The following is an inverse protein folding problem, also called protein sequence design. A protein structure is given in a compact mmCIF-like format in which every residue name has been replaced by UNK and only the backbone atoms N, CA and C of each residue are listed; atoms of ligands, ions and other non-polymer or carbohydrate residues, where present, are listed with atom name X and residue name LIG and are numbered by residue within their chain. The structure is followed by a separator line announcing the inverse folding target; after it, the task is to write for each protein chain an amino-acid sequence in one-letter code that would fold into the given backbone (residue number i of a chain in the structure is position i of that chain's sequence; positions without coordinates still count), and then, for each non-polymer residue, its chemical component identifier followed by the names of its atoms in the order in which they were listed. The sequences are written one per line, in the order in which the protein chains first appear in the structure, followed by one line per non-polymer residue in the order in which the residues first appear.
data_IF_984726406693
#
_entry.id   IF_984726406693
#
_cell.length_a   1.000
_cell.length_b   1.000
_cell.length_c   1.000
_cell.angle_alpha   90.00
_cell.angle_beta   90.00
_cell.angle_gamma   90.00
#
_symmetry.space_group_name_H-M   'P 1'
#
loop_
_entity.id
_entity.type
_entity.pdbx_description
1 polymer ?
2 non-polymer ?
3 water ?
#
# COMPACT_ATOMS: atom_id res chain seq x y z
N UNK A 3 28.04 -20.09 -6.67
CA UNK A 3 27.46 -19.36 -5.51
C UNK A 3 26.00 -19.77 -5.32
N UNK A 4 25.56 -19.85 -4.06
CA UNK A 4 24.18 -20.23 -3.75
C UNK A 4 23.22 -19.42 -4.64
N UNK A 5 22.47 -20.11 -5.49
CA UNK A 5 21.50 -19.51 -6.42
C UNK A 5 20.59 -18.40 -5.88
N UNK A 6 19.89 -18.66 -4.78
CA UNK A 6 18.99 -17.64 -4.22
C UNK A 6 19.73 -16.35 -3.90
N UNK A 7 20.89 -16.47 -3.26
CA UNK A 7 21.67 -15.30 -2.90
C UNK A 7 22.18 -14.58 -4.15
N UNK A 8 22.65 -15.34 -5.12
CA UNK A 8 23.16 -14.78 -6.37
C UNK A 8 22.11 -13.86 -6.98
N UNK A 9 20.84 -14.26 -6.87
CA UNK A 9 19.76 -13.45 -7.42
C UNK A 9 19.68 -12.11 -6.70
N UNK A 10 19.79 -12.14 -5.38
CA UNK A 10 19.73 -10.91 -4.59
C UNK A 10 20.94 -10.04 -4.91
N UNK A 11 22.10 -10.67 -5.08
CA UNK A 11 23.32 -9.94 -5.40
C UNK A 11 23.20 -9.22 -6.73
N UNK A 12 22.62 -9.88 -7.73
CA UNK A 12 22.45 -9.26 -9.06
C UNK A 12 21.73 -7.93 -8.92
N UNK A 13 20.66 -7.93 -8.13
CA UNK A 13 19.87 -6.72 -7.92
C UNK A 13 20.66 -5.62 -7.21
N UNK A 14 21.50 -6.00 -6.26
CA UNK A 14 22.30 -5.01 -5.53
C UNK A 14 23.43 -4.45 -6.36
N UNK A 15 24.09 -5.32 -7.12
CA UNK A 15 25.23 -4.92 -7.94
C UNK A 15 24.92 -4.03 -9.13
N UNK A 16 23.68 -4.03 -9.60
CA UNK A 16 23.33 -3.20 -10.74
C UNK A 16 23.02 -1.76 -10.36
N UNK A 17 22.82 -1.50 -9.07
CA UNK A 17 22.53 -0.16 -8.63
C UNK A 17 23.81 0.65 -8.42
N UNK A 18 23.70 1.98 -8.45
CA UNK A 18 24.85 2.87 -8.27
C UNK A 18 25.66 2.53 -7.02
N UNK A 19 26.98 2.51 -7.15
CA UNK A 19 27.84 2.21 -6.02
C UNK A 19 27.79 3.40 -5.06
N UNK A 20 27.71 3.15 -3.76
CA UNK A 20 27.66 4.27 -2.81
C UNK A 20 28.98 5.04 -2.76
N UNK A 21 28.89 6.33 -2.46
CA UNK A 21 30.09 7.14 -2.33
C UNK A 21 30.46 7.03 -0.86
N UNK A 22 31.11 5.92 -0.51
CA UNK A 22 31.52 5.68 0.86
C UNK A 22 32.44 6.77 1.40
N UNK A 23 33.04 7.55 0.53
CA UNK A 23 33.95 8.60 0.98
C UNK A 23 33.21 9.78 1.61
N UNK A 24 31.90 9.87 1.34
CA UNK A 24 31.05 10.94 1.86
C UNK A 24 29.69 10.38 2.25
N UNK A 25 29.71 9.25 2.94
CA UNK A 25 28.47 8.60 3.37
C UNK A 25 28.40 8.64 4.88
N UNK A 26 27.34 9.23 5.42
CA UNK A 26 27.17 9.32 6.87
C UNK A 26 26.57 8.03 7.41
N UNK A 27 26.71 7.84 8.73
CA UNK A 27 26.17 6.63 9.33
C UNK A 27 24.66 6.62 9.15
N UNK A 28 24.05 7.80 9.21
CA UNK A 28 22.61 7.91 9.05
C UNK A 28 22.20 7.51 7.63
N UNK A 29 23.00 7.89 6.64
CA UNK A 29 22.66 7.53 5.26
C UNK A 29 22.79 6.02 5.03
N UNK A 30 23.88 5.44 5.51
CA UNK A 30 24.12 4.01 5.38
C UNK A 30 22.98 3.21 6.03
N UNK A 31 22.62 3.60 7.25
CA UNK A 31 21.57 2.92 7.99
C UNK A 31 20.19 3.00 7.31
N UNK A 32 19.91 4.09 6.62
CA UNK A 32 18.61 4.22 5.96
C UNK A 32 18.60 3.77 4.50
N UNK A 33 19.74 3.92 3.80
CA UNK A 33 19.82 3.56 2.39
C UNK A 33 20.21 2.11 2.12
N UNK A 34 20.78 1.44 3.11
CA UNK A 34 21.19 0.06 2.94
C UNK A 34 20.62 -0.84 4.01
N UNK A 35 20.19 -2.02 3.58
CA UNK A 35 19.61 -2.99 4.50
C UNK A 35 20.37 -4.30 4.33
N UNK A 36 20.82 -4.87 5.45
CA UNK A 36 21.58 -6.10 5.42
C UNK A 36 20.90 -7.22 6.18
N UNK A 37 19.79 -6.90 6.85
CA UNK A 37 19.10 -7.90 7.64
C UNK A 37 17.59 -7.99 7.43
N UNK A 38 17.18 -8.66 6.34
CA UNK A 38 18.10 -9.31 5.41
C UNK A 38 18.50 -8.34 4.30
N UNK A 39 19.43 -8.74 3.43
CA UNK A 39 19.83 -7.83 2.35
C UNK A 39 18.66 -7.61 1.39
N UNK A 40 18.05 -6.44 1.48
CA UNK A 40 16.93 -6.09 0.61
C UNK A 40 17.29 -4.78 -0.06
N UNK A 41 17.11 -4.74 -1.38
CA UNK A 41 17.43 -3.57 -2.16
C UNK A 41 16.54 -2.38 -1.82
N UNK A 42 17.16 -1.24 -1.57
CA UNK A 42 16.42 -0.01 -1.28
C UNK A 42 16.75 0.96 -2.41
N UNK A 43 15.80 1.13 -3.32
CA UNK A 43 15.98 2.04 -4.44
C UNK A 43 16.32 3.43 -3.93
N UNK A 44 17.32 4.07 -4.54
CA UNK A 44 17.70 5.41 -4.10
C UNK A 44 16.64 6.41 -4.54
N UNK A 45 16.34 7.38 -3.68
CA UNK A 45 15.39 8.41 -4.02
C UNK A 45 16.12 9.73 -3.81
N UNK A 46 15.60 10.80 -4.39
CA UNK A 46 16.24 12.10 -4.25
C UNK A 46 16.20 12.63 -2.84
N UNK A 47 15.06 12.46 -2.18
CA UNK A 47 14.90 12.99 -0.84
C UNK A 47 13.96 12.17 0.03
N UNK A 48 14.34 12.00 1.29
CA UNK A 48 13.53 11.27 2.26
C UNK A 48 13.38 12.13 3.51
N UNK A 49 12.15 12.54 3.79
CA UNK A 49 11.85 13.36 4.94
C UNK A 49 10.84 12.67 5.84
N UNK A 50 11.05 12.78 7.14
CA UNK A 50 10.13 12.18 8.09
C UNK A 50 9.73 13.27 9.07
N UNK A 51 8.42 13.37 9.32
CA UNK A 51 7.90 14.39 10.22
C UNK A 51 6.57 13.93 10.79
N UNK A 52 6.05 14.68 11.76
CA UNK A 52 4.78 14.32 12.39
C UNK A 52 3.58 15.02 11.81
N UNK A 53 2.43 14.36 11.93
CA UNK A 53 1.18 14.94 11.50
C UNK A 53 0.42 15.04 12.80
N UNK A 54 0.29 16.25 13.31
CA UNK A 54 -0.42 16.46 14.56
C UNK A 54 -1.92 16.38 14.33
N UNK A 55 -2.51 15.23 14.65
CA UNK A 55 -3.95 15.05 14.47
C UNK A 55 -4.68 15.08 15.81
N UNK A 56 -6.00 15.29 15.78
CA UNK A 56 -6.75 15.33 17.02
C UNK A 56 -6.65 13.99 17.76
N UNK A 57 -6.19 14.05 19.00
CA UNK A 57 -6.06 12.84 19.80
C UNK A 57 -4.83 12.01 19.53
N UNK A 58 -4.07 12.32 18.48
CA UNK A 58 -2.89 11.54 18.20
C UNK A 58 -2.00 12.12 17.11
N UNK A 59 -0.72 11.76 17.19
CA UNK A 59 0.25 12.22 16.23
C UNK A 59 0.75 11.01 15.47
N UNK A 60 0.75 11.11 14.14
CA UNK A 60 1.21 10.04 13.28
C UNK A 60 2.48 10.46 12.56
N UNK A 61 3.46 9.57 12.49
CA UNK A 61 4.69 9.89 11.79
C UNK A 61 4.43 9.60 10.31
N UNK A 62 5.14 10.31 9.44
CA UNK A 62 4.99 10.13 8.02
C UNK A 62 6.36 10.22 7.38
N UNK A 63 6.67 9.29 6.49
CA UNK A 63 7.95 9.33 5.81
C UNK A 63 7.62 9.66 4.36
N UNK A 64 8.21 10.73 3.86
CA UNK A 64 7.97 11.17 2.50
C UNK A 64 9.16 10.88 1.60
N UNK A 65 8.87 10.26 0.46
CA UNK A 65 9.91 9.92 -0.50
C UNK A 65 9.73 10.69 -1.80
N UNK A 66 10.71 11.53 -2.14
CA UNK A 66 10.66 12.30 -3.38
C UNK A 66 11.67 11.64 -4.31
N UNK A 67 11.19 11.05 -5.41
CA UNK A 67 12.09 10.39 -6.37
C UNK A 67 12.94 11.36 -7.16
N UNK A 68 14.07 10.85 -7.65
CA UNK A 68 15.00 11.62 -8.45
C UNK A 68 14.42 11.81 -9.85
N UNK A 69 14.73 12.95 -10.46
CA UNK A 69 14.29 13.22 -11.82
C UNK A 69 12.83 13.56 -12.07
N UNK A 70 12.14 14.06 -11.06
CA UNK A 70 10.73 14.42 -11.24
C UNK A 70 10.59 15.92 -10.98
N UNK A 71 9.86 16.60 -11.86
CA UNK A 71 9.66 18.03 -11.71
C UNK A 71 8.33 18.36 -11.05
N UNK A 72 8.32 19.38 -10.18
CA UNK A 72 7.09 19.79 -9.49
C UNK A 72 6.25 20.61 -10.48
N UNK A 73 4.93 20.71 -10.26
CA UNK A 73 4.14 20.12 -9.17
C UNK A 73 4.21 18.61 -9.26
N UNK A 74 4.50 17.94 -8.15
CA UNK A 74 4.63 16.49 -8.17
C UNK A 74 3.33 15.73 -7.95
N UNK A 75 3.22 14.57 -8.61
CA UNK A 75 2.04 13.74 -8.45
C UNK A 75 2.39 13.03 -7.13
N UNK A 76 1.40 12.62 -6.36
CA UNK A 76 1.72 11.97 -5.09
C UNK A 76 0.88 10.76 -4.78
N UNK A 77 1.38 9.97 -3.86
CA UNK A 77 0.69 8.76 -3.41
C UNK A 77 0.72 8.70 -1.88
N UNK A 78 -0.46 8.73 -1.25
CA UNK A 78 -0.51 8.62 0.20
C UNK A 78 -0.61 7.10 0.36
N UNK A 79 0.40 6.52 0.99
CA UNK A 79 0.47 5.08 1.15
C UNK A 79 0.27 4.54 2.55
N UNK A 80 -0.52 3.48 2.64
CA UNK A 80 -0.81 2.82 3.91
C UNK A 80 -0.28 1.39 3.79
N UNK A 81 0.72 1.07 4.62
CA UNK A 81 1.35 -0.25 4.62
C UNK A 81 0.43 -1.37 5.09
N UNK A 82 0.72 -2.59 4.62
CA UNK A 82 -0.08 -3.73 5.02
C UNK A 82 0.42 -4.26 6.36
N UNK A 83 -0.13 -5.39 6.80
CA UNK A 83 0.28 -5.95 8.07
C UNK A 83 -0.88 -6.38 8.95
N UNK A 84 -2.02 -6.63 8.33
CA UNK A 84 -3.18 -7.09 9.06
C UNK A 84 -3.73 -6.13 10.09
N UNK A 85 -3.36 -4.86 9.95
CA UNK A 85 -3.82 -3.81 10.86
C UNK A 85 -3.19 -3.99 12.24
N UNK A 86 -2.26 -4.93 12.34
CA UNK A 86 -1.58 -5.24 13.61
C UNK A 86 -0.07 -5.00 13.58
N UNK A 87 0.57 -5.27 12.45
CA UNK A 87 2.02 -5.07 12.33
C UNK A 87 2.39 -4.18 11.15
N UNK A 88 3.69 -3.99 10.95
CA UNK A 88 4.17 -3.13 9.88
C UNK A 88 4.33 -1.70 10.38
N UNK A 89 5.19 -0.93 9.70
CA UNK A 89 5.44 0.46 10.04
C UNK A 89 6.18 1.13 8.90
N UNK A 90 6.81 2.27 9.17
CA UNK A 90 7.53 3.00 8.12
C UNK A 90 8.73 2.25 7.57
N UNK A 91 9.38 1.44 8.40
CA UNK A 91 10.56 0.69 7.97
C UNK A 91 10.23 -0.60 7.21
N UNK A 92 9.23 -1.35 7.68
CA UNK A 92 8.91 -2.60 7.01
C UNK A 92 8.56 -2.41 5.55
N UNK A 93 7.97 -1.26 5.20
CA UNK A 93 7.60 -1.01 3.82
C UNK A 93 8.44 0.05 3.14
N UNK A 94 9.55 0.41 3.77
CA UNK A 94 10.44 1.42 3.20
C UNK A 94 10.88 1.02 1.79
N UNK A 95 11.30 -0.24 1.58
CA UNK A 95 11.73 -0.72 0.27
C UNK A 95 10.60 -0.62 -0.76
N UNK A 96 9.38 -0.90 -0.31
CA UNK A 96 8.22 -0.82 -1.19
C UNK A 96 7.91 0.60 -1.61
N UNK A 97 7.97 1.53 -0.65
CA UNK A 97 7.70 2.93 -0.95
C UNK A 97 8.75 3.54 -1.88
N UNK A 98 9.99 3.09 -1.73
CA UNK A 98 11.08 3.59 -2.57
C UNK A 98 10.87 3.18 -4.03
N UNK A 99 10.31 2.00 -4.25
CA UNK A 99 10.05 1.54 -5.59
C UNK A 99 8.86 2.31 -6.17
N UNK A 100 7.83 2.50 -5.35
CA UNK A 100 6.66 3.22 -5.80
C UNK A 100 7.02 4.66 -6.16
N UNK A 101 7.95 5.26 -5.42
CA UNK A 101 8.36 6.62 -5.71
C UNK A 101 9.25 6.58 -6.97
N UNK A 102 10.30 5.78 -6.92
CA UNK A 102 11.24 5.64 -8.04
C UNK A 102 10.60 5.29 -9.38
N UNK A 103 9.88 4.17 -9.41
CA UNK A 103 9.22 3.71 -10.62
C UNK A 103 7.87 4.36 -10.88
N UNK A 104 7.19 4.77 -9.81
CA UNK A 104 5.90 5.40 -9.98
C UNK A 104 6.06 6.85 -10.40
N UNK A 105 7.27 7.39 -10.22
CA UNK A 105 7.56 8.78 -10.58
C UNK A 105 6.69 9.71 -9.75
N UNK A 106 6.42 9.33 -8.51
CA UNK A 106 5.59 10.14 -7.64
C UNK A 106 6.17 10.30 -6.25
N UNK A 107 5.73 11.34 -5.55
CA UNK A 107 6.17 11.57 -4.19
C UNK A 107 5.28 10.65 -3.35
N UNK A 108 5.90 9.78 -2.55
CA UNK A 108 5.13 8.87 -1.71
C UNK A 108 5.15 9.32 -0.26
N UNK A 109 3.99 9.27 0.39
CA UNK A 109 3.89 9.62 1.78
C UNK A 109 3.44 8.34 2.48
N UNK A 110 4.36 7.71 3.22
CA UNK A 110 4.03 6.49 3.95
C UNK A 110 3.51 6.92 5.32
N UNK A 111 2.28 6.52 5.62
CA UNK A 111 1.62 6.87 6.86
C UNK A 111 1.72 5.79 7.92
N UNK A 112 2.16 6.19 9.10
CA UNK A 112 2.31 5.27 10.22
C UNK A 112 1.05 5.35 11.07
N UNK A 113 -0.02 4.73 10.56
CA UNK A 113 -1.31 4.71 11.24
C UNK A 113 -1.30 3.84 12.48
N UNK A 114 -2.24 4.11 13.39
CA UNK A 114 -2.34 3.35 14.63
C UNK A 114 -2.68 1.89 14.38
N UNK A 115 -2.06 1.01 15.16
CA UNK A 115 -2.26 -0.42 15.01
C UNK A 115 -3.10 -1.07 16.11
N UNK A 116 -3.78 -2.15 15.73
CA UNK A 116 -4.60 -2.93 16.65
C UNK A 116 -3.67 -4.00 17.19
N UNK A 117 -4.02 -4.61 18.35
CA UNK A 117 -5.22 -4.39 19.17
C UNK A 117 -5.20 -3.11 20.02
N UNK A 118 -4.06 -2.45 20.12
CA UNK A 118 -3.97 -1.23 20.92
C UNK A 118 -4.95 -0.18 20.44
N UNK A 119 -5.14 -0.12 19.12
CA UNK A 119 -6.07 0.82 18.52
C UNK A 119 -6.94 0.01 17.58
N UNK A 120 -8.10 -0.41 18.08
CA UNK A 120 -9.01 -1.22 17.30
C UNK A 120 -9.78 -0.42 16.27
N UNK A 121 -10.34 -1.14 15.31
CA UNK A 121 -11.17 -0.55 14.26
C UNK A 121 -12.14 0.40 14.96
N UNK A 122 -12.41 1.56 14.36
CA UNK A 122 -11.88 2.07 13.09
C UNK A 122 -10.75 3.10 13.21
N UNK A 123 -9.85 2.91 14.18
CA UNK A 123 -8.75 3.86 14.35
C UNK A 123 -7.94 4.04 13.06
N UNK A 124 -7.50 2.94 12.47
CA UNK A 124 -6.71 2.97 11.25
C UNK A 124 -7.45 3.71 10.14
N UNK A 125 -8.77 3.49 10.06
CA UNK A 125 -9.59 4.14 9.06
C UNK A 125 -9.62 5.67 9.23
N UNK A 126 -9.77 6.16 10.47
CA UNK A 126 -9.78 7.61 10.66
C UNK A 126 -8.40 8.19 10.40
N UNK A 127 -7.36 7.43 10.76
CA UNK A 127 -5.99 7.87 10.50
C UNK A 127 -5.77 7.95 8.99
N UNK A 128 -6.21 6.93 8.26
CA UNK A 128 -6.01 6.91 6.82
C UNK A 128 -6.61 8.15 6.18
N UNK A 129 -7.88 8.40 6.48
CA UNK A 129 -8.54 9.57 5.91
C UNK A 129 -7.91 10.87 6.38
N UNK A 130 -7.73 11.02 7.68
CA UNK A 130 -7.17 12.24 8.23
C UNK A 130 -5.78 12.53 7.68
N UNK A 131 -4.97 11.50 7.53
CA UNK A 131 -3.63 11.65 6.98
C UNK A 131 -3.73 12.19 5.55
N UNK A 132 -4.67 11.64 4.79
CA UNK A 132 -4.87 12.10 3.42
C UNK A 132 -5.26 13.57 3.43
N UNK A 133 -6.18 13.92 4.30
CA UNK A 133 -6.64 15.29 4.37
C UNK A 133 -5.52 16.23 4.79
N UNK A 134 -4.73 15.81 5.79
CA UNK A 134 -3.62 16.61 6.30
C UNK A 134 -2.58 16.88 5.22
N UNK A 135 -2.29 15.86 4.42
CA UNK A 135 -1.30 15.95 3.35
C UNK A 135 -1.83 16.76 2.15
N UNK A 136 -3.05 16.49 1.76
CA UNK A 136 -3.61 17.21 0.62
C UNK A 136 -3.75 18.71 0.90
N UNK A 137 -4.16 19.07 2.12
CA UNK A 137 -4.31 20.48 2.42
C UNK A 137 -2.96 21.19 2.55
N UNK A 138 -1.88 20.41 2.51
CA UNK A 138 -0.54 20.97 2.58
C UNK A 138 0.16 20.63 1.28
N UNK A 139 -0.63 20.51 0.21
CA UNK A 139 -0.11 20.20 -1.11
C UNK A 139 1.04 21.13 -1.49
N UNK A 140 0.82 22.43 -1.29
CA UNK A 140 1.84 23.43 -1.61
C UNK A 140 3.12 23.20 -0.81
N UNK A 141 2.99 22.86 0.47
CA UNK A 141 4.16 22.62 1.31
C UNK A 141 5.09 21.59 0.67
N UNK A 142 4.51 20.65 -0.06
CA UNK A 142 5.30 19.58 -0.68
C UNK A 142 5.38 19.71 -2.19
N UNK A 143 4.89 20.84 -2.70
CA UNK A 143 4.89 21.11 -4.14
C UNK A 143 4.20 20.00 -4.91
N UNK A 144 3.06 19.58 -4.40
CA UNK A 144 2.29 18.54 -5.04
C UNK A 144 1.22 19.13 -5.93
N UNK A 145 0.81 18.36 -6.93
CA UNK A 145 -0.26 18.76 -7.83
C UNK A 145 -1.49 18.17 -7.14
N UNK A 146 -2.32 19.03 -6.52
CA UNK A 146 -3.53 18.56 -5.82
C UNK A 146 -4.48 17.72 -6.66
N UNK A 147 -4.38 17.85 -7.98
CA UNK A 147 -5.24 17.10 -8.88
C UNK A 147 -4.63 15.75 -9.19
N UNK A 148 -3.44 15.50 -8.67
CA UNK A 148 -2.77 14.23 -8.92
C UNK A 148 -2.29 13.59 -7.63
N UNK A 149 -3.18 13.52 -6.65
CA UNK A 149 -2.89 12.90 -5.38
C UNK A 149 -3.68 11.61 -5.29
N UNK A 150 -2.98 10.49 -5.24
CA UNK A 150 -3.64 9.19 -5.16
C UNK A 150 -3.45 8.55 -3.79
N UNK A 151 -4.23 7.51 -3.52
CA UNK A 151 -4.11 6.77 -2.27
C UNK A 151 -3.84 5.32 -2.69
N UNK A 152 -3.18 4.59 -1.81
CA UNK A 152 -2.85 3.21 -2.11
C UNK A 152 -2.30 2.55 -0.87
N UNK A 153 -2.17 1.24 -0.96
CA UNK A 153 -1.65 0.45 0.14
C UNK A 153 -1.68 -1.02 -0.23
N UNK A 154 -1.02 -1.85 0.56
CA UNK A 154 -1.00 -3.28 0.30
C UNK A 154 -1.75 -3.95 1.43
N UNK A 155 -2.48 -5.02 1.12
CA UNK A 155 -3.22 -5.78 2.12
C UNK A 155 -4.15 -4.86 2.94
N UNK A 156 -3.97 -4.85 4.26
CA UNK A 156 -4.78 -4.01 5.14
C UNK A 156 -4.70 -2.56 4.64
N UNK A 157 -3.53 -2.16 4.16
CA UNK A 157 -3.34 -0.81 3.65
C UNK A 157 -4.17 -0.54 2.41
N UNK A 158 -4.34 -1.56 1.57
CA UNK A 158 -5.14 -1.43 0.36
C UNK A 158 -6.59 -1.26 0.77
N UNK A 159 -6.95 -1.88 1.89
CA UNK A 159 -8.30 -1.77 2.42
C UNK A 159 -8.48 -0.32 2.89
N UNK A 160 -7.48 0.20 3.59
CA UNK A 160 -7.55 1.56 4.10
C UNK A 160 -7.64 2.57 2.97
N UNK A 161 -6.90 2.34 1.89
CA UNK A 161 -6.92 3.26 0.76
C UNK A 161 -8.29 3.23 0.08
N UNK A 162 -8.89 2.04 0.01
CA UNK A 162 -10.20 1.87 -0.60
C UNK A 162 -11.29 2.57 0.22
N UNK A 163 -11.24 2.38 1.53
CA UNK A 163 -12.20 3.01 2.44
C UNK A 163 -12.04 4.52 2.43
N UNK A 164 -10.79 4.97 2.48
CA UNK A 164 -10.48 6.40 2.48
C UNK A 164 -11.12 7.08 1.27
N UNK A 165 -11.07 6.41 0.13
CA UNK A 165 -11.65 6.98 -1.09
C UNK A 165 -13.16 7.19 -0.90
N UNK A 166 -13.81 6.25 -0.21
CA UNK A 166 -15.24 6.37 0.02
C UNK A 166 -15.54 7.45 1.05
N UNK A 167 -14.76 7.49 2.12
CA UNK A 167 -14.97 8.51 3.14
C UNK A 167 -14.76 9.89 2.52
N UNK A 168 -13.75 9.99 1.67
CA UNK A 168 -13.44 11.24 1.01
C UNK A 168 -14.63 11.69 0.17
N UNK A 169 -15.32 10.72 -0.43
CA UNK A 169 -16.49 11.03 -1.24
C UNK A 169 -17.61 11.56 -0.33
N UNK A 170 -17.91 10.82 0.74
CA UNK A 170 -18.97 11.22 1.65
C UNK A 170 -18.67 12.55 2.32
N UNK A 171 -17.39 12.85 2.52
CA UNK A 171 -17.01 14.08 3.18
C UNK A 171 -16.76 15.25 2.24
N UNK A 172 -16.84 15.00 0.93
CA UNK A 172 -16.66 16.05 -0.05
C UNK A 172 -15.23 16.45 -0.33
N UNK A 173 -14.28 15.55 -0.07
CA UNK A 173 -12.89 15.87 -0.31
C UNK A 173 -11.94 15.16 0.64
N UNK A 174 -10.62 15.26 0.40
CA UNK A 174 -10.04 16.00 -0.72
C UNK A 174 -10.13 15.17 -2.00
N UNK A 175 -9.83 15.79 -3.13
CA UNK A 175 -9.87 15.10 -4.42
C UNK A 175 -8.80 14.02 -4.45
N UNK A 176 -9.19 12.83 -4.91
CA UNK A 176 -8.29 11.68 -5.03
C UNK A 176 -8.26 11.32 -6.51
N UNK A 177 -7.08 11.32 -7.10
CA UNK A 177 -6.98 11.04 -8.52
C UNK A 177 -6.89 9.57 -8.87
N UNK A 178 -6.48 8.73 -7.93
CA UNK A 178 -6.31 7.33 -8.25
C UNK A 178 -6.17 6.53 -6.95
N UNK A 179 -6.41 5.22 -7.04
CA UNK A 179 -6.26 4.34 -5.90
C UNK A 179 -5.52 3.07 -6.33
N UNK A 180 -4.37 2.85 -5.72
CA UNK A 180 -3.51 1.70 -6.01
C UNK A 180 -3.70 0.66 -4.91
N UNK A 181 -4.44 -0.40 -5.23
CA UNK A 181 -4.72 -1.45 -4.25
C UNK A 181 -3.96 -2.74 -4.51
N UNK A 182 -2.92 -2.95 -3.73
CA UNK A 182 -2.06 -4.14 -3.83
C UNK A 182 -2.62 -5.24 -2.94
N UNK A 183 -3.08 -6.33 -3.56
CA UNK A 183 -3.72 -7.45 -2.86
C UNK A 183 -4.38 -6.96 -1.57
N UNK A 184 -5.38 -6.07 -1.73
CA UNK A 184 -6.14 -5.46 -0.66
C UNK A 184 -7.19 -6.38 -0.05
N UNK A 185 -7.43 -6.20 1.24
CA UNK A 185 -8.44 -6.99 1.93
C UNK A 185 -9.67 -6.11 1.93
N UNK A 186 -10.34 -6.07 0.78
CA UNK A 186 -11.53 -5.25 0.60
C UNK A 186 -12.81 -5.90 1.12
N UNK A 187 -12.69 -7.07 1.75
CA UNK A 187 -13.84 -7.74 2.33
C UNK A 187 -14.74 -8.53 1.41
N UNK A 188 -15.81 -9.07 1.98
CA UNK A 188 -16.79 -9.87 1.23
C UNK A 188 -17.91 -10.34 2.16
N UNK A 189 -19.00 -10.80 1.56
CA UNK A 189 -20.14 -11.29 2.34
C UNK A 189 -19.66 -12.57 3.00
N UNK A 190 -19.46 -12.55 4.32
CA UNK A 190 -19.00 -13.75 5.02
C UNK A 190 -19.84 -14.98 4.68
N UNK A 191 -21.11 -14.76 4.40
CA UNK A 191 -22.03 -15.84 4.06
C UNK A 191 -21.55 -16.55 2.79
N UNK A 192 -21.09 -15.77 1.81
CA UNK A 192 -20.61 -16.33 0.55
C UNK A 192 -19.16 -15.99 0.30
N UNK A 193 -18.25 -16.73 0.95
CA UNK A 193 -16.80 -16.50 0.80
C UNK A 193 -16.32 -16.91 -0.59
N UNK A 194 -15.54 -16.04 -1.25
CA UNK A 194 -15.01 -16.33 -2.59
C UNK A 194 -14.23 -17.64 -2.57
N UNK A 195 -14.08 -18.27 -3.73
CA UNK A 195 -13.38 -19.55 -3.83
C UNK A 195 -11.92 -19.53 -3.38
N UNK A 196 -11.20 -18.45 -3.65
CA UNK A 196 -9.80 -18.36 -3.26
C UNK A 196 -9.61 -18.47 -1.74
N UNK A 197 -10.62 -18.07 -0.98
CA UNK A 197 -10.53 -18.14 0.47
C UNK A 197 -10.15 -19.54 0.94
N UNK A 198 -10.95 -20.52 0.55
CA UNK A 198 -10.70 -21.91 0.94
C UNK A 198 -9.57 -22.52 0.12
N UNK A 199 -9.50 -22.11 -1.14
CA UNK A 199 -8.49 -22.61 -2.07
C UNK A 199 -7.06 -22.36 -1.58
N UNK A 200 -6.79 -21.14 -1.12
CA UNK A 200 -5.46 -20.79 -0.67
C UNK A 200 -5.37 -20.56 0.83
N UNK A 201 -6.22 -21.25 1.59
CA UNK A 201 -6.24 -21.08 3.04
C UNK A 201 -5.01 -21.58 3.78
N UNK A 202 -4.18 -22.39 3.13
CA UNK A 202 -3.00 -22.93 3.77
C UNK A 202 -1.77 -22.94 2.88
N UNK A 203 -0.59 -22.98 3.50
CA UNK A 203 0.66 -23.05 2.78
C UNK A 203 1.22 -21.82 2.08
N UNK A 204 0.45 -20.75 1.97
CA UNK A 204 0.98 -19.57 1.27
C UNK A 204 1.11 -18.29 2.09
N UNK A 205 1.83 -18.38 3.22
CA UNK A 205 2.08 -17.21 4.09
C UNK A 205 0.81 -16.75 4.82
N UNK A 206 -0.05 -16.02 4.12
CA UNK A 206 -1.29 -15.57 4.74
C UNK A 206 -2.21 -16.78 4.77
N UNK A 207 -2.51 -17.26 5.97
CA UNK A 207 -3.37 -18.42 6.12
C UNK A 207 -4.74 -18.02 6.66
N UNK A 208 -5.66 -18.99 6.70
CA UNK A 208 -6.97 -18.72 7.22
C UNK A 208 -6.88 -18.36 8.69
N UNK A 209 -6.00 -19.04 9.41
CA UNK A 209 -5.85 -18.78 10.84
C UNK A 209 -5.30 -17.40 11.10
N UNK A 210 -4.27 -17.02 10.37
CA UNK A 210 -3.66 -15.72 10.53
C UNK A 210 -4.67 -14.62 10.17
N UNK A 211 -5.39 -14.82 9.06
CA UNK A 211 -6.39 -13.84 8.63
C UNK A 211 -7.39 -13.59 9.74
N UNK A 212 -7.95 -14.67 10.28
CA UNK A 212 -8.93 -14.54 11.35
C UNK A 212 -8.33 -13.98 12.63
N UNK A 213 -7.04 -14.25 12.88
CA UNK A 213 -6.39 -13.72 14.07
C UNK A 213 -6.30 -12.20 13.92
N UNK A 214 -5.99 -11.74 12.72
CA UNK A 214 -5.90 -10.30 12.45
C UNK A 214 -7.23 -9.64 12.75
N UNK A 215 -8.32 -10.26 12.29
CA UNK A 215 -9.65 -9.71 12.53
C UNK A 215 -10.00 -9.64 14.01
N UNK A 216 -9.62 -10.64 14.79
CA UNK A 216 -9.90 -10.64 16.23
C UNK A 216 -9.21 -9.44 16.87
N UNK A 217 -8.01 -9.13 16.38
CA UNK A 217 -7.23 -8.01 16.91
C UNK A 217 -7.78 -6.66 16.49
N UNK A 218 -8.24 -6.59 15.25
CA UNK A 218 -8.74 -5.36 14.66
C UNK A 218 -10.18 -5.01 14.96
N UNK A 219 -11.09 -5.97 14.79
CA UNK A 219 -12.50 -5.72 14.98
C UNK A 219 -13.03 -5.84 16.42
N UNK A 220 -14.18 -5.20 16.65
CA UNK A 220 -14.81 -5.19 17.96
C UNK A 220 -15.96 -6.19 18.04
N UNK A 221 -16.87 -6.12 17.08
CA UNK A 221 -18.01 -7.02 17.08
C UNK A 221 -18.11 -7.81 15.81
N UNK A 222 -18.89 -8.89 15.88
CA UNK A 222 -19.09 -9.76 14.74
C UNK A 222 -19.81 -8.98 13.63
N UNK A 223 -20.67 -8.05 14.02
CA UNK A 223 -21.41 -7.27 13.03
C UNK A 223 -20.49 -6.39 12.19
N UNK A 224 -19.30 -6.09 12.71
CA UNK A 224 -18.37 -5.26 11.97
C UNK A 224 -17.77 -6.00 10.78
N UNK A 225 -18.01 -7.31 10.70
CA UNK A 225 -17.48 -8.07 9.57
C UNK A 225 -18.11 -7.54 8.28
N UNK A 226 -19.25 -6.87 8.39
CA UNK A 226 -19.91 -6.32 7.21
C UNK A 226 -20.01 -4.80 7.24
N UNK A 227 -19.25 -4.18 8.15
CA UNK A 227 -19.21 -2.73 8.26
C UNK A 227 -18.50 -2.26 6.98
N UNK A 228 -19.09 -1.31 6.24
CA UNK A 228 -18.47 -0.83 5.00
C UNK A 228 -17.04 -0.29 5.12
N UNK A 229 -16.66 0.18 6.30
CA UNK A 229 -15.31 0.70 6.50
C UNK A 229 -14.31 -0.43 6.76
N UNK A 230 -14.84 -1.65 6.87
CA UNK A 230 -13.99 -2.82 7.04
C UNK A 230 -14.05 -3.61 5.75
N UNK A 231 -15.27 -3.74 5.22
CA UNK A 231 -15.50 -4.48 3.99
C UNK A 231 -16.15 -3.53 2.98
N UNK A 232 -15.35 -2.62 2.38
CA UNK A 232 -15.83 -1.65 1.40
C UNK A 232 -16.56 -2.21 0.17
N UNK A 233 -16.33 -3.49 -0.14
CA UNK A 233 -16.99 -4.08 -1.29
C UNK A 233 -18.49 -4.10 -1.06
N UNK A 234 -18.91 -3.94 0.20
CA UNK A 234 -20.32 -3.94 0.54
C UNK A 234 -20.93 -2.53 0.51
N UNK A 235 -20.08 -1.51 0.38
CA UNK A 235 -20.61 -0.15 0.33
C UNK A 235 -21.67 -0.08 -0.79
N UNK A 236 -22.86 0.47 -0.47
CA UNK A 236 -24.01 0.63 -1.37
C UNK A 236 -23.77 1.33 -2.70
N UNK A 237 -23.06 2.46 -2.67
CA UNK A 237 -22.82 3.23 -3.89
C UNK A 237 -21.35 3.55 -4.12
N UNK A 238 -20.70 2.71 -4.93
CA UNK A 238 -19.29 2.88 -5.23
C UNK A 238 -19.02 3.83 -6.40
N UNK A 239 -20.08 4.38 -6.99
CA UNK A 239 -19.91 5.27 -8.14
C UNK A 239 -19.24 6.58 -7.77
N UNK A 240 -18.46 7.11 -8.70
CA UNK A 240 -17.78 8.37 -8.48
C UNK A 240 -16.45 8.27 -7.76
N UNK A 241 -16.05 7.04 -7.42
CA UNK A 241 -14.79 6.81 -6.72
C UNK A 241 -13.64 6.94 -7.71
N UNK A 242 -12.43 7.24 -7.21
CA UNK A 242 -11.27 7.40 -8.09
C UNK A 242 -10.98 6.13 -8.90
N UNK A 243 -10.52 6.29 -10.15
CA UNK A 243 -10.21 5.12 -10.98
C UNK A 243 -9.24 4.27 -10.16
N UNK A 244 -9.14 2.99 -10.47
CA UNK A 244 -8.28 2.14 -9.67
C UNK A 244 -7.50 1.06 -10.40
N UNK A 245 -6.47 0.58 -9.72
CA UNK A 245 -5.66 -0.50 -10.23
C UNK A 245 -5.58 -1.48 -9.06
N UNK A 246 -5.97 -2.72 -9.31
CA UNK A 246 -5.96 -3.75 -8.30
C UNK A 246 -5.04 -4.88 -8.71
N UNK A 247 -4.15 -5.27 -7.81
CA UNK A 247 -3.24 -6.37 -8.08
C UNK A 247 -3.59 -7.51 -7.14
N UNK A 248 -3.74 -8.71 -7.69
CA UNK A 248 -4.04 -9.87 -6.87
C UNK A 248 -2.97 -10.92 -7.11
N UNK A 249 -2.87 -11.86 -6.19
CA UNK A 249 -1.88 -12.92 -6.30
C UNK A 249 -2.62 -14.25 -6.42
N UNK A 250 -2.22 -15.06 -7.38
CA UNK A 250 -2.85 -16.35 -7.63
C UNK A 250 -2.98 -17.22 -6.38
N UNK A 251 -1.92 -17.32 -5.60
CA UNK A 251 -1.95 -18.14 -4.39
C UNK A 251 -2.24 -17.32 -3.15
N UNK A 252 -3.19 -16.40 -3.27
CA UNK A 252 -3.57 -15.54 -2.16
C UNK A 252 -5.01 -15.85 -1.78
N UNK A 253 -5.27 -16.14 -0.51
CA UNK A 253 -6.67 -16.42 -0.18
C UNK A 253 -7.56 -15.23 -0.54
N UNK A 254 -6.97 -14.05 -0.54
CA UNK A 254 -7.72 -12.84 -0.87
C UNK A 254 -7.71 -12.52 -2.37
N UNK A 255 -7.23 -13.46 -3.17
CA UNK A 255 -7.17 -13.26 -4.62
C UNK A 255 -8.50 -12.84 -5.21
N UNK A 256 -9.55 -13.61 -4.91
CA UNK A 256 -10.88 -13.35 -5.44
C UNK A 256 -11.53 -12.18 -4.73
N UNK A 257 -11.01 -11.84 -3.56
CA UNK A 257 -11.54 -10.74 -2.80
C UNK A 257 -11.19 -9.47 -3.58
N UNK A 258 -9.98 -9.42 -4.10
CA UNK A 258 -9.58 -8.26 -4.89
C UNK A 258 -10.40 -8.21 -6.16
N UNK A 259 -10.61 -9.38 -6.76
CA UNK A 259 -11.38 -9.48 -7.99
C UNK A 259 -12.79 -8.99 -7.73
N UNK A 260 -13.32 -9.37 -6.58
CA UNK A 260 -14.67 -8.99 -6.18
C UNK A 260 -14.84 -7.46 -6.12
N UNK A 261 -13.83 -6.77 -5.57
CA UNK A 261 -13.92 -5.32 -5.47
C UNK A 261 -13.80 -4.69 -6.86
N UNK A 262 -12.98 -5.29 -7.72
CA UNK A 262 -12.84 -4.80 -9.08
C UNK A 262 -14.20 -4.85 -9.77
N UNK A 263 -14.92 -5.94 -9.56
CA UNK A 263 -16.24 -6.15 -10.16
C UNK A 263 -17.22 -5.07 -9.69
N UNK A 264 -17.27 -4.86 -8.38
CA UNK A 264 -18.15 -3.87 -7.79
C UNK A 264 -17.85 -2.47 -8.33
N UNK A 265 -16.57 -2.12 -8.41
CA UNK A 265 -16.18 -0.81 -8.92
C UNK A 265 -16.64 -0.64 -10.37
N UNK A 266 -16.37 -1.64 -11.21
CA UNK A 266 -16.76 -1.58 -12.61
C UNK A 266 -18.27 -1.47 -12.74
N UNK A 267 -19.01 -2.31 -12.02
CA UNK A 267 -20.46 -2.27 -12.07
C UNK A 267 -20.93 -0.89 -11.63
N UNK A 268 -20.12 -0.23 -10.80
CA UNK A 268 -20.50 1.08 -10.31
C UNK A 268 -20.10 2.20 -11.25
N UNK A 269 -19.59 1.83 -12.42
CA UNK A 269 -19.19 2.83 -13.40
C UNK A 269 -17.78 3.40 -13.20
N UNK A 270 -17.05 2.90 -12.22
CA UNK A 270 -15.69 3.38 -11.95
C UNK A 270 -14.66 2.67 -12.82
N UNK A 271 -13.78 3.43 -13.47
CA UNK A 271 -12.74 2.83 -14.29
C UNK A 271 -11.85 2.00 -13.37
N UNK A 272 -11.58 0.76 -13.76
CA UNK A 272 -10.76 -0.08 -12.93
C UNK A 272 -10.01 -1.13 -13.72
N UNK A 273 -8.73 -1.26 -13.41
CA UNK A 273 -7.88 -2.26 -14.03
C UNK A 273 -7.44 -3.21 -12.94
N UNK A 274 -7.53 -4.51 -13.22
CA UNK A 274 -7.09 -5.49 -12.25
C UNK A 274 -6.28 -6.55 -12.94
N UNK A 275 -5.14 -6.89 -12.35
CA UNK A 275 -4.33 -7.97 -12.91
C UNK A 275 -3.85 -8.89 -11.82
N UNK A 276 -3.96 -10.18 -12.11
CA UNK A 276 -3.55 -11.21 -11.18
C UNK A 276 -2.15 -11.65 -11.53
N UNK A 277 -1.30 -11.80 -10.53
CA UNK A 277 0.06 -12.25 -10.77
C UNK A 277 0.08 -13.73 -10.46
N UNK A 278 0.09 -14.49 -11.55
CA UNK A 278 0.05 -15.96 -11.56
C UNK A 278 0.98 -16.78 -10.68
N UNK A 279 2.15 -16.26 -10.34
CA UNK A 279 3.09 -17.04 -9.53
C UNK A 279 3.44 -16.43 -8.19
N UNK A 280 2.64 -15.48 -7.73
CA UNK A 280 2.95 -14.84 -6.45
C UNK A 280 1.92 -15.13 -5.37
N UNK A 281 2.32 -14.85 -4.13
CA UNK A 281 1.48 -15.05 -2.97
C UNK A 281 1.10 -13.68 -2.40
N UNK A 282 0.31 -13.70 -1.34
CA UNK A 282 -0.07 -12.45 -0.69
C UNK A 282 1.18 -11.87 -0.06
N UNK A 283 1.28 -10.54 -0.03
CA UNK A 283 2.43 -9.89 0.56
C UNK A 283 3.71 -10.02 -0.22
N UNK A 284 3.61 -10.38 -1.49
CA UNK A 284 4.81 -10.55 -2.31
C UNK A 284 5.71 -9.32 -2.44
N UNK A 285 5.16 -8.14 -2.23
CA UNK A 285 5.96 -6.92 -2.33
C UNK A 285 7.13 -7.00 -1.34
N UNK A 286 6.93 -7.71 -0.23
CA UNK A 286 7.95 -7.88 0.79
C UNK A 286 9.15 -8.67 0.28
N UNK A 287 9.01 -9.29 -0.88
CA UNK A 287 10.12 -10.07 -1.46
C UNK A 287 10.85 -9.30 -2.54
N UNK A 288 10.62 -7.99 -2.60
CA UNK A 288 11.29 -7.17 -3.59
C UNK A 288 12.80 -7.44 -3.52
N UNK A 289 13.41 -7.61 -4.70
CA UNK A 289 14.83 -7.89 -4.84
C UNK A 289 15.25 -9.28 -4.35
N UNK A 290 14.41 -9.93 -3.55
CA UNK A 290 14.73 -11.27 -3.07
C UNK A 290 14.23 -12.31 -4.06
N UNK A 291 13.08 -12.02 -4.68
CA UNK A 291 12.48 -12.89 -5.66
C UNK A 291 12.38 -12.13 -6.99
N UNK A 292 12.85 -12.73 -8.09
CA UNK A 292 12.77 -12.02 -9.37
C UNK A 292 11.32 -11.71 -9.76
N UNK A 293 10.43 -12.66 -9.51
CA UNK A 293 9.03 -12.45 -9.84
C UNK A 293 8.36 -11.36 -9.00
N UNK A 294 8.72 -11.29 -7.73
CA UNK A 294 8.14 -10.28 -6.87
C UNK A 294 8.70 -8.93 -7.28
N UNK A 295 9.98 -8.91 -7.62
CA UNK A 295 10.62 -7.66 -8.02
C UNK A 295 9.97 -7.06 -9.25
N UNK A 296 9.81 -7.87 -10.29
CA UNK A 296 9.20 -7.42 -11.55
C UNK A 296 7.74 -7.04 -11.36
N UNK A 297 7.05 -7.78 -10.51
CA UNK A 297 5.65 -7.51 -10.25
C UNK A 297 5.46 -6.13 -9.62
N UNK A 298 6.20 -5.85 -8.55
CA UNK A 298 6.08 -4.55 -7.89
C UNK A 298 6.42 -3.39 -8.81
N UNK A 299 7.47 -3.54 -9.62
CA UNK A 299 7.86 -2.47 -10.54
C UNK A 299 6.72 -2.22 -11.54
N UNK A 300 6.09 -3.29 -12.02
CA UNK A 300 4.99 -3.16 -12.95
C UNK A 300 3.89 -2.35 -12.25
N UNK A 301 3.56 -2.76 -11.03
CA UNK A 301 2.55 -2.07 -10.24
C UNK A 301 2.90 -0.58 -10.14
N UNK A 302 4.17 -0.31 -9.83
CA UNK A 302 4.64 1.08 -9.71
C UNK A 302 4.45 1.82 -11.03
N UNK A 303 4.65 1.12 -12.13
CA UNK A 303 4.49 1.74 -13.44
C UNK A 303 3.03 2.00 -13.79
N UNK A 304 2.12 1.25 -13.17
CA UNK A 304 0.69 1.46 -13.41
C UNK A 304 0.32 2.76 -12.73
N UNK A 305 0.92 2.98 -11.56
CA UNK A 305 0.69 4.21 -10.80
C UNK A 305 1.22 5.39 -11.59
N UNK A 306 2.37 5.16 -12.22
CA UNK A 306 3.02 6.20 -13.01
C UNK A 306 2.11 6.65 -14.14
N UNK A 307 1.57 5.69 -14.88
CA UNK A 307 0.72 6.01 -16.01
C UNK A 307 -0.57 6.69 -15.62
N UNK A 308 -1.14 6.30 -14.48
CA UNK A 308 -2.39 6.89 -14.03
C UNK A 308 -2.22 8.34 -13.59
N UNK A 309 -1.06 8.68 -13.03
CA UNK A 309 -0.83 10.04 -12.58
C UNK A 309 0.00 10.86 -13.58
N UNK A 310 0.28 10.27 -14.74
CA UNK A 310 1.06 10.97 -15.75
C UNK A 310 0.26 12.16 -16.28
X LIG B 1 -2.25 -7.91 5.06
X LIG B 1 -3.01 -7.00 5.87
X LIG B 1 -2.76 -9.23 5.39
X LIG B 1 -0.84 -7.78 5.19
#
# INVERSE_FOLDING_TARGET
MPLDPVIQQVLDQLNRMPAPDYKHLSAQQFRSQQSLFPPVKKEPVAEVREFDMDLPGRTLKVRMYRPEGVEPPYPALVYYHGGGWVVGDLETHDPVCRVLAKDGRAVVFSVDYRLAPEHKFPAAVEDAYDALQWIAERAADFHLDPARIAVGGDSAGGNLAAVTSILAKERGGPALAFQLLIYPSTGYDPAHPPASIEENAEGYLLTGGMSLWFLDQYLNSLEELTHPWFSPVLYPDLSGLPPAYIATAQYDPLRDVGKLYAEALNKAGVKVEIENFEDLIHGFAQFYSLSPGATKALVRIAEKLRDALA
SO4 S O1 O3 O4
#
